data_IF_352167264014
#
_entry.id   IF_352167264014
#
_cell.length_a   1.000
_cell.length_b   1.000
_cell.length_c   1.000
_cell.angle_alpha   90.00
_cell.angle_beta   90.00
_cell.angle_gamma   90.00
#
_symmetry.space_group_name_H-M   'P 1'
#
loop_
_entity.id
_entity.type
_entity.pdbx_description
1 polymer ?
#
# COMPACT_ATOMS: atom_id res chain seq x y z
N UNK A 1 -66.82 9.53 14.16
CA UNK A 1 -66.18 10.02 13.81
C UNK A 1 -64.92 9.97 13.84
N UNK A 2 -64.39 8.96 12.44
CA UNK A 2 -63.33 8.55 12.79
C UNK A 2 -62.08 9.08 11.88
N UNK A 3 -60.95 9.13 12.74
CA UNK A 3 -59.58 9.73 12.35
C UNK A 3 -59.04 8.47 12.02
N UNK A 4 -58.63 8.31 10.82
CA UNK A 4 -57.60 7.65 10.31
C UNK A 4 -56.41 7.92 10.28
N UNK A 5 -55.12 7.62 10.69
CA UNK A 5 -53.89 7.65 10.79
C UNK A 5 -52.66 7.07 9.92
N UNK A 6 -52.61 8.58 8.85
CA UNK A 6 -51.65 7.81 7.94
C UNK A 6 -49.80 7.85 8.61
N UNK A 7 -49.78 6.75 8.70
CA UNK A 7 -48.10 6.26 8.91
C UNK A 7 -47.13 6.47 7.19
N UNK A 8 -46.63 7.89 7.16
CA UNK A 8 -45.60 7.53 6.10
C UNK A 8 -44.39 6.93 6.45
N UNK A 9 -43.77 6.10 6.03
CA UNK A 9 -42.59 5.04 5.77
C UNK A 9 -41.81 5.99 5.02
N UNK A 10 -40.83 7.21 5.19
CA UNK A 10 -39.63 7.78 4.65
C UNK A 10 -38.77 6.70 4.44
N UNK A 11 -38.52 6.07 3.27
CA UNK A 11 -37.54 5.27 2.71
C UNK A 11 -36.45 6.01 2.57
N UNK A 12 -35.28 6.29 3.14
CA UNK A 12 -34.02 6.95 3.13
C UNK A 12 -33.11 6.21 2.61
N UNK A 13 -33.08 6.52 1.13
CA UNK A 13 -31.82 6.16 0.22
C UNK A 13 -30.35 5.94 0.83
N UNK A 14 -30.34 5.01 1.04
CA UNK A 14 -28.71 4.55 1.67
C UNK A 14 -27.76 4.78 0.80
N UNK A 15 -27.21 6.11 0.15
CA UNK A 15 -26.00 6.50 -0.74
C UNK A 15 -24.76 5.66 0.11
N UNK A 16 -24.69 4.32 -0.61
CA UNK A 16 -23.25 3.42 -0.75
C UNK A 16 -22.16 4.89 -1.02
N UNK A 17 -21.52 5.63 -0.65
CA UNK A 17 -20.60 6.18 -1.14
C UNK A 17 -19.58 4.66 -1.38
N UNK A 18 -19.59 4.90 -3.17
CA UNK A 18 -18.78 4.07 -4.09
C UNK A 18 -17.14 4.89 -3.93
N UNK A 19 -16.12 4.43 -3.08
CA UNK A 19 -14.86 5.03 -2.99
C UNK A 19 -14.45 4.53 -4.33
N UNK A 20 -13.88 5.32 -5.07
CA UNK A 20 -13.32 4.92 -6.62
C UNK A 20 -11.69 4.12 -5.56
N UNK A 21 -11.44 2.98 -6.10
CA UNK A 21 -10.24 1.86 -5.65
C UNK A 21 -9.11 1.73 -6.53
N UNK A 22 -7.90 2.74 -5.85
CA UNK A 22 -7.11 3.28 -6.83
C UNK A 22 -6.04 2.61 -6.49
N UNK A 23 -5.09 1.69 -7.61
CA UNK A 23 -4.21 1.01 -7.73
C UNK A 23 -2.78 1.53 -7.80
N UNK A 24 -2.71 3.20 -7.47
CA UNK A 24 -1.13 4.21 -7.77
C UNK A 24 -1.81 4.81 -6.18
N UNK A 25 -0.62 5.48 -5.86
CA UNK A 25 0.01 6.69 -5.32
C UNK A 25 0.96 7.68 -6.11
N UNK A 26 -0.01 8.93 -6.24
CA UNK A 26 1.15 9.70 -7.07
C UNK A 26 1.83 11.06 -5.50
N UNK A 27 2.57 11.77 -6.30
CA UNK A 27 3.13 12.99 -5.21
C UNK A 27 2.25 13.51 -4.53
N UNK A 28 1.18 13.90 -5.12
CA UNK A 28 -0.10 14.67 -4.29
C UNK A 28 -0.28 14.04 -3.26
N UNK A 29 -0.29 12.64 -3.12
CA UNK A 29 -0.78 11.44 -2.07
C UNK A 29 -0.13 11.28 -0.84
N UNK A 30 -1.43 11.27 -0.02
CA UNK A 30 -0.28 10.05 1.13
C UNK A 30 -1.43 8.80 1.23
N UNK A 31 -0.86 7.83 1.80
CA UNK A 31 -1.62 6.74 2.47
C UNK A 31 -1.42 6.50 3.96
N UNK A 32 -2.64 7.22 4.93
CA UNK A 32 -2.76 6.81 6.09
C UNK A 32 -2.96 5.59 6.44
N UNK A 33 -2.86 5.23 7.75
CA UNK A 33 -3.48 4.01 8.31
C UNK A 33 -5.35 3.74 8.38
N UNK A 34 -5.89 2.61 8.08
CA UNK A 34 -7.03 2.61 7.25
C UNK A 34 -7.53 2.57 6.09
N UNK A 35 -6.86 3.00 5.49
CA UNK A 35 -6.52 3.28 3.95
C UNK A 35 -5.91 2.62 3.26
N UNK A 36 -5.80 1.81 2.29
CA UNK A 36 -5.52 1.02 1.04
C UNK A 36 -5.72 1.58 -0.50
N UNK A 37 -4.64 0.74 -1.19
CA UNK A 37 -4.41 0.57 -2.69
C UNK A 37 -4.30 -0.30 -3.14
N UNK A 38 -5.33 -0.69 -3.97
CA UNK A 38 -5.66 -2.57 -4.39
C UNK A 38 -4.81 -2.38 -5.75
N UNK A 39 -4.66 -3.68 -6.42
CA UNK A 39 -4.13 -3.47 -7.83
C UNK A 39 -5.50 -4.01 -8.89
N UNK A 40 -5.58 -3.48 -10.01
CA UNK A 40 -6.52 -3.21 -10.62
C UNK A 40 -7.11 -4.59 -10.92
N UNK A 41 -6.92 -5.46 -10.60
CA UNK A 41 -7.94 -6.98 -10.67
C UNK A 41 -8.34 -7.01 -9.23
N UNK A 42 -8.20 -6.87 -8.50
CA UNK A 42 -8.68 -6.71 -6.77
C UNK A 42 -7.96 -7.65 -6.12
N UNK A 43 -7.12 -7.81 -6.78
CA UNK A 43 -6.18 -8.90 -6.17
C UNK A 43 -5.32 -9.07 -4.65
N UNK A 44 -4.59 -8.34 -5.24
CA UNK A 44 -3.76 -7.84 -4.02
C UNK A 44 -4.05 -6.75 -3.54
N UNK A 45 -3.85 -6.39 -1.92
CA UNK A 45 -3.88 -4.67 -1.22
C UNK A 45 -2.81 -4.52 -0.59
N UNK A 46 -2.38 -3.30 -0.74
CA UNK A 46 -1.40 -2.43 0.08
C UNK A 46 -1.79 -1.95 1.23
N UNK A 47 -1.66 -1.50 2.63
CA UNK A 47 -1.79 -0.63 3.22
C UNK A 47 -0.94 -0.97 4.89
N UNK A 48 -1.56 -0.14 5.69
CA UNK A 48 -1.22 -0.46 6.92
C UNK A 48 -1.94 -1.74 8.16
N UNK A 49 -1.32 -2.85 8.80
CA UNK A 49 -2.17 -3.94 9.33
C UNK A 49 -1.15 -3.83 10.75
N UNK A 50 -1.56 -4.69 11.68
CA UNK A 50 -0.54 -4.98 12.87
C UNK A 50 -0.39 -6.32 13.09
N UNK A 51 0.49 -6.88 13.29
CA UNK A 51 1.50 -7.89 13.30
C UNK A 51 0.45 -8.74 14.63
N UNK A 52 0.03 -10.00 13.81
CA UNK A 52 -1.03 -10.70 14.88
C UNK A 52 -2.26 -10.61 14.75
N UNK A 53 -3.51 -11.20 15.17
CA UNK A 53 -4.62 -11.74 15.30
C UNK A 53 -4.79 -11.07 16.80
N UNK A 54 -4.41 -11.72 17.40
CA UNK A 54 -4.14 -11.15 19.07
C UNK A 54 -2.72 -10.42 20.14
N UNK A 55 -2.88 -9.64 18.99
CA UNK A 55 -1.57 -8.66 19.54
C UNK A 55 -2.40 -7.31 19.87
N UNK A 56 -2.33 -7.04 21.46
CA UNK A 56 -2.49 -6.35 21.92
C UNK A 56 -1.48 -5.08 21.50
N UNK A 57 -0.48 -4.78 20.95
CA UNK A 57 0.41 -4.26 20.18
C UNK A 57 -0.63 -3.23 19.53
N UNK A 58 -0.17 -2.04 19.42
CA UNK A 58 -0.09 -0.65 18.37
C UNK A 58 0.99 -0.66 17.24
N UNK A 59 1.44 -1.49 17.02
CA UNK A 59 2.51 -1.40 16.24
C UNK A 59 1.80 -1.43 14.87
N UNK A 60 2.24 -0.93 14.12
CA UNK A 60 1.93 -0.72 12.11
C UNK A 60 3.09 -1.09 11.59
N UNK A 61 2.40 -1.73 10.57
CA UNK A 61 3.25 -2.47 9.63
C UNK A 61 2.96 -1.93 8.00
N UNK A 62 3.38 -1.26 6.79
CA UNK A 62 2.98 -1.29 5.88
C UNK A 62 3.43 -2.67 5.13
N UNK A 63 2.41 -3.05 4.63
CA UNK A 63 2.53 -4.69 3.75
C UNK A 63 1.44 -4.70 2.57
N UNK A 64 1.55 -5.52 2.11
CA UNK A 64 0.88 -6.20 0.75
C UNK A 64 0.15 -7.58 1.38
N UNK A 65 -1.50 -7.48 1.05
CA UNK A 65 -1.43 -9.18 1.35
C UNK A 65 -3.00 -9.38 -0.12
N UNK A 66 -3.03 -10.95 0.30
CA UNK A 66 -4.19 -10.91 -0.66
C UNK A 66 -5.59 -10.83 -0.71
N UNK A 67 -6.52 -9.87 -1.31
CA UNK A 67 -7.32 -8.87 -0.56
C UNK A 67 -9.07 -10.21 -0.62
N UNK A 68 -8.36 -11.11 -1.72
CA UNK A 68 -9.60 -12.02 -1.44
C UNK A 68 -9.58 -13.17 -0.73
N UNK A 69 -8.76 -13.52 0.09
CA UNK A 69 -8.63 -14.39 1.14
C UNK A 69 -8.97 -14.29 2.85
N UNK A 70 -9.79 -15.26 3.13
CA UNK A 70 -9.90 -14.86 4.28
C UNK A 70 -8.90 -14.77 5.53
N UNK A 71 -8.17 -15.11 5.06
CA UNK A 71 -6.92 -15.73 6.48
C UNK A 71 -6.19 -14.43 5.56
N UNK A 72 -5.87 -13.48 6.66
CA UNK A 72 -4.88 -12.46 5.98
C UNK A 72 -3.39 -12.93 6.48
N UNK A 73 -2.38 -12.83 5.26
CA UNK A 73 -1.67 -13.47 4.74
C UNK A 73 -0.95 -12.45 4.09
N UNK A 74 0.51 -11.35 5.14
CA UNK A 74 0.88 -10.22 4.58
C UNK A 74 2.28 -11.35 3.77
N UNK A 75 2.41 -11.02 2.42
CA UNK A 75 3.16 -11.29 1.39
C UNK A 75 4.55 -10.66 1.27
N UNK A 76 4.18 -9.61 1.48
CA UNK A 76 4.92 -8.85 1.31
C UNK A 76 5.26 -7.48 2.58
N UNK A 77 6.25 -7.00 3.32
CA UNK A 77 6.17 -6.25 4.52
C UNK A 77 7.50 -4.94 4.51
N UNK A 78 7.38 -3.67 4.62
CA UNK A 78 8.69 -2.76 4.42
C UNK A 78 9.24 -2.61 5.54
N UNK A 79 8.72 -1.88 6.58
CA UNK A 79 9.00 -1.73 7.57
C UNK A 79 9.00 -2.84 9.03
N UNK A 80 9.41 -4.00 8.24
CA UNK A 80 9.63 -5.19 9.02
C UNK A 80 10.34 -4.93 10.33
N UNK A 81 11.69 -4.53 10.77
CA UNK A 81 12.50 -4.05 11.21
C UNK A 81 12.05 -2.76 12.59
N UNK A 82 11.60 -1.91 11.94
CA UNK A 82 11.23 -0.69 13.08
C UNK A 82 9.57 -0.51 12.47
N UNK A 83 8.45 -0.79 13.60
CA UNK A 83 7.22 -0.71 13.25
C UNK A 83 6.89 0.79 13.82
N UNK A 84 5.78 1.26 12.84
CA UNK A 84 5.17 2.55 13.44
C UNK A 84 4.01 2.22 14.40
N UNK A 85 4.17 3.55 15.51
CA UNK A 85 3.86 3.12 16.95
C UNK A 85 2.55 3.80 16.75
N UNK A 86 1.11 3.31 16.98
CA UNK A 86 0.11 3.27 16.86
C UNK A 86 -0.13 4.02 15.30
N UNK A 87 -1.25 5.01 14.83
CA UNK A 87 -2.02 5.06 13.56
C UNK A 87 -1.29 6.32 12.89
N UNK A 88 -0.12 6.90 13.42
CA UNK A 88 0.62 7.96 13.17
C UNK A 88 1.15 7.70 11.80
N UNK A 89 1.29 6.51 11.19
CA UNK A 89 2.26 6.26 9.85
C UNK A 89 1.65 6.84 8.83
N UNK A 90 2.47 7.87 8.09
CA UNK A 90 2.24 8.11 6.50
C UNK A 90 3.15 7.70 5.73
N UNK A 91 2.48 6.62 4.33
CA UNK A 91 3.37 6.37 3.31
C UNK A 91 3.14 7.41 2.23
N UNK A 92 3.89 7.61 1.69
CA UNK A 92 3.87 9.18 0.93
C UNK A 92 4.90 8.84 -0.50
N UNK A 93 5.26 9.01 -1.35
CA UNK A 93 6.01 9.23 -2.72
C UNK A 93 6.57 10.51 -2.81
N UNK A 94 7.66 11.17 -2.85
CA UNK A 94 8.73 11.90 -2.93
C UNK A 94 9.46 12.10 -4.04
N UNK A 95 9.55 13.06 -5.01
CA UNK A 95 10.32 13.10 -5.93
C UNK A 95 12.15 13.80 -5.25
N UNK A 96 12.77 12.40 -6.07
CA UNK A 96 12.39 12.38 -7.39
C UNK A 96 11.85 10.65 -7.61
N UNK A 97 11.77 10.09 -6.82
CA UNK A 97 11.14 9.05 -6.70
C UNK A 97 11.44 8.28 -5.88
N UNK A 98 11.10 8.70 -4.18
CA UNK A 98 11.50 7.57 -3.14
C UNK A 98 10.56 7.35 -2.39
N UNK A 99 9.74 6.46 -2.23
CA UNK A 99 8.57 5.91 -1.34
C UNK A 99 9.42 5.92 0.05
N UNK A 100 8.52 7.23 0.67
CA UNK A 100 8.89 7.21 2.30
C UNK A 100 7.91 6.90 3.42
N UNK A 101 7.94 6.07 4.70
CA UNK A 101 7.06 5.90 5.63
C UNK A 101 7.78 6.94 6.72
N UNK A 102 6.60 8.15 6.57
CA UNK A 102 7.41 8.50 8.09
C UNK A 102 6.47 8.36 9.38
N UNK A 103 6.52 9.02 10.39
CA UNK A 103 6.27 8.99 11.85
C UNK A 103 5.51 10.72 11.58
N UNK A 104 4.11 11.10 11.11
CA UNK A 104 3.96 11.91 11.15
C UNK A 104 3.42 13.49 12.62
N UNK A 105 3.71 12.33 13.81
CA UNK A 105 3.78 13.06 15.28
C UNK A 105 4.93 13.72 14.99
N UNK A 106 6.41 13.04 15.05
CA UNK A 106 7.65 13.44 15.00
C UNK A 106 8.29 13.42 13.65
N UNK A 107 8.24 13.75 12.45
CA UNK A 107 8.33 13.60 11.24
C UNK A 107 9.24 12.65 10.98
N UNK A 108 9.67 11.46 12.02
CA UNK A 108 10.82 10.84 11.55
C UNK A 108 10.69 9.83 10.45
N UNK A 109 11.22 9.42 9.75
CA UNK A 109 11.60 8.44 9.04
C UNK A 109 12.09 7.23 9.41
N UNK A 110 10.84 6.05 9.18
CA UNK A 110 10.72 4.88 9.84
C UNK A 110 11.29 3.50 8.79
N UNK A 111 10.92 4.04 7.71
CA UNK A 111 11.58 3.12 6.33
C UNK A 111 11.60 3.99 4.71
N UNK A 112 12.23 4.01 4.18
CA UNK A 112 12.22 4.11 2.39
C UNK A 112 12.91 3.47 1.84
N UNK A 113 12.24 3.38 0.58
CA UNK A 113 13.15 2.55 -0.64
C UNK A 113 14.56 3.62 -1.01
N UNK A 114 15.35 2.23 -1.13
CA UNK A 114 17.62 2.83 -1.40
C UNK A 114 16.63 2.88 -3.15
N UNK A 115 16.58 3.94 -3.66
CA UNK A 115 16.52 3.91 -5.14
C UNK A 115 17.97 4.95 -5.35
N UNK A 116 18.44 3.98 -6.70
CA UNK A 116 19.40 4.67 -7.70
C UNK A 116 19.84 6.01 -7.85
N UNK A 117 20.82 6.62 -8.23
CA UNK A 117 20.77 8.02 -8.75
C UNK A 117 19.57 8.63 -9.58
N UNK A 118 19.20 7.72 -10.63
CA UNK A 118 18.01 7.76 -11.45
C UNK A 118 16.90 8.63 -11.14
N UNK A 119 16.91 9.60 -11.65
CA UNK A 119 15.32 10.20 -11.59
C UNK A 119 14.46 10.71 -12.27
N UNK A 120 13.18 10.16 -12.10
CA UNK A 120 12.18 10.39 -13.20
C UNK A 120 11.49 11.69 -12.60
N UNK A 121 10.71 12.14 -13.98
CA UNK A 121 9.95 13.33 -13.96
C UNK A 121 8.58 13.62 -13.03
N UNK A 122 8.30 12.27 -13.47
CA UNK A 122 6.55 12.25 -12.88
C UNK A 122 6.14 10.65 -11.73
N UNK A 123 6.88 10.61 -10.76
CA UNK A 123 7.21 9.62 -10.35
C UNK A 123 5.85 9.31 -9.65
N UNK A 124 5.14 7.93 -9.53
CA UNK A 124 4.29 7.22 -8.98
C UNK A 124 4.65 6.23 -8.60
N UNK A 125 3.87 5.26 -7.83
CA UNK A 125 3.88 4.33 -6.69
C UNK A 125 2.76 3.52 -7.32
N UNK A 126 3.44 2.19 -8.13
CA UNK A 126 1.62 1.44 -8.01
C UNK A 126 1.69 -0.06 -7.69
N UNK A 127 0.91 -0.29 -7.25
CA UNK A 127 0.34 -2.31 -7.00
C UNK A 127 -0.33 -2.64 -8.43
N UNK A 128 0.90 -3.52 -8.98
CA UNK A 128 0.47 -4.38 -9.90
C UNK A 128 -0.91 -5.59 -9.58
N UNK A 129 -0.85 -6.45 -10.60
CA UNK A 129 -2.03 -7.40 -10.40
C UNK A 129 -1.20 -8.38 -10.20
N UNK A 130 0.48 -8.39 -10.04
CA UNK A 130 1.19 -9.38 -9.59
C UNK A 130 1.60 -9.26 -8.68
N UNK A 131 1.13 -8.42 -7.73
CA UNK A 131 0.91 -7.99 -6.42
C UNK A 131 2.43 -7.64 -6.06
N UNK A 132 3.08 -7.27 -7.41
CA UNK A 132 4.74 -6.44 -6.95
C UNK A 132 4.55 -4.78 -7.04
N UNK A 133 4.75 -4.19 -6.07
CA UNK A 133 4.63 -2.65 -5.67
C UNK A 133 6.17 -1.75 -6.30
N UNK A 134 5.86 -1.37 -7.58
CA UNK A 134 6.69 -0.71 -8.42
C UNK A 134 6.73 1.28 -8.01
N UNK A 135 7.86 1.56 -8.06
CA UNK A 135 7.73 3.07 -8.14
C UNK A 135 8.33 3.29 -10.00
N UNK A 136 7.71 3.89 -10.60
CA UNK A 136 7.71 4.19 -11.74
C UNK A 136 7.65 6.02 -12.23
N UNK A 137 8.33 6.22 -13.24
CA UNK A 137 7.43 7.35 -14.24
C UNK A 137 6.09 6.71 -14.83
N UNK A 138 5.04 8.03 -14.54
CA UNK A 138 3.60 7.98 -15.01
C UNK A 138 3.68 7.69 -16.07
N UNK A 139 4.19 8.68 -17.38
CA UNK A 139 4.26 8.65 -18.50
C UNK A 139 5.17 7.76 -19.56
N UNK A 140 6.08 6.61 -18.48
CA UNK A 140 7.08 5.63 -18.98
C UNK A 140 7.65 4.73 -18.39
N UNK A 141 6.33 3.36 -18.85
CA UNK A 141 6.11 2.31 -17.84
C UNK A 141 7.89 1.18 -18.02
N UNK A 142 8.70 1.73 -18.77
CA UNK A 142 10.20 0.85 -19.25
C UNK A 142 10.84 1.75 -17.63
N UNK A 143 10.25 3.00 -17.39
CA UNK A 143 11.51 3.42 -16.18
C UNK A 143 11.11 3.64 -15.03
N UNK A 144 11.61 2.21 -14.36
CA UNK A 144 11.36 1.51 -13.59
C UNK A 144 12.95 1.89 -12.26
N UNK A 145 12.10 2.29 -11.29
CA UNK A 145 13.24 2.98 -10.22
C UNK A 145 13.38 1.99 -8.89
N UNK A 146 12.03 1.28 -8.53
CA UNK A 146 12.12 0.29 -7.86
C UNK A 146 11.14 -0.79 -7.73
N UNK A 147 11.03 -2.06 -6.97
CA UNK A 147 10.03 -2.89 -7.05
C UNK A 147 10.46 -3.63 -5.88
N UNK A 148 9.07 -3.76 -5.19
CA UNK A 148 9.24 -4.53 -4.25
C UNK A 148 9.61 -5.93 -4.52
N UNK A 149 9.79 -6.70 -5.29
CA UNK A 149 9.95 -7.99 -5.81
C UNK A 149 11.50 -8.37 -5.49
N UNK A 150 12.01 -7.12 -5.62
CA UNK A 150 13.72 -7.28 -5.55
C UNK A 150 14.05 -7.18 -3.80
N UNK A 151 13.14 -6.96 -3.21
CA UNK A 151 13.38 -6.90 -1.44
C UNK A 151 12.48 -8.02 -0.81
N UNK A 152 12.74 -9.45 -1.33
CA UNK A 152 11.61 -9.92 -0.68
C UNK A 152 11.69 -10.21 0.45
N UNK A 153 10.30 -10.90 1.20
CA UNK A 153 10.03 -10.85 2.45
C UNK A 153 10.27 -12.49 3.14
N UNK A 154 9.17 -13.09 3.63
CA UNK A 154 9.11 -14.34 4.00
C UNK A 154 8.19 -15.14 2.23
N UNK A 155 7.84 -14.68 1.81
CA UNK A 155 7.43 -15.34 0.87
C UNK A 155 7.57 -14.40 -0.72
N UNK A 156 7.77 -16.11 -1.81
CA UNK A 156 7.71 -15.92 -2.91
C UNK A 156 6.96 -16.40 -3.66
N UNK A 157 6.61 -14.80 -4.26
CA UNK A 157 5.76 -14.80 -5.38
C UNK A 157 6.13 -15.21 -7.04
N UNK A 158 4.89 -15.84 -7.57
CA UNK A 158 5.13 -16.13 -8.85
C UNK A 158 5.84 -14.79 -9.74
N UNK A 159 6.62 -14.88 -10.97
CA UNK A 159 7.49 -13.87 -11.08
C UNK A 159 8.74 -12.92 -10.28
N UNK A 160 8.94 -13.41 -8.93
CA UNK A 160 9.70 -12.97 -7.80
C UNK A 160 11.02 -13.99 -8.69
N UNK A 161 11.81 -13.23 -8.81
CA UNK A 161 13.44 -13.69 -8.77
C UNK A 161 14.24 -13.98 -7.55
N UNK A 162 15.13 -15.11 -7.29
CA UNK A 162 15.69 -15.62 -6.99
C UNK A 162 17.15 -15.75 -6.87
N UNK A 163 18.48 -14.98 -6.29
CA UNK A 163 19.65 -15.05 -6.71
C UNK A 163 19.93 -13.81 -7.09
N UNK A 164 21.20 -13.38 -7.47
CA UNK A 164 22.17 -12.47 -7.64
C UNK A 164 21.31 -11.94 -8.92
N UNK A 165 21.08 -10.65 -9.24
CA UNK A 165 21.41 -9.70 -10.40
C UNK A 165 22.46 -9.82 -10.84
N UNK A 166 23.00 -10.07 -12.07
CA UNK A 166 24.53 -10.12 -12.52
C UNK A 166 24.65 -8.52 -13.01
N UNK A 167 23.85 -8.12 -13.42
CA UNK A 167 23.77 -6.59 -13.82
C UNK A 167 23.92 -5.50 -12.37
N UNK A 168 22.85 -5.72 -11.73
CA UNK A 168 22.89 -4.81 -10.80
C UNK A 168 23.53 -5.28 -9.19
N UNK A 169 24.01 -6.64 -9.27
CA UNK A 169 24.83 -7.04 -7.96
C UNK A 169 24.14 -7.12 -7.02
N UNK A 170 22.84 -7.03 -7.01
CA UNK A 170 21.64 -7.05 -6.35
C UNK A 170 21.54 -8.42 -6.19
N UNK A 171 21.45 -9.23 -4.75
CA UNK A 171 20.85 -10.69 -4.18
C UNK A 171 19.06 -10.16 -4.02
N UNK A 172 18.07 -10.67 -4.51
CA UNK A 172 17.50 -11.00 -4.28
C UNK A 172 17.15 -12.38 -4.13
#
# INVERSE_FOLDING_TARGET
MNKILLFLFTILPLFQKIESQSDTLTTSQILKDGETIISSDGTFELGFFSAGKNSSSTNRYIGIWYKKISAFTPIWVANRQIPVKGISGILKIVEPGYLVLINNVTNDTIWSTNVSSISVKNPVAKLLDTGNFVIKDANYDDLLLWQSFDYPSDTLLASMKLGRDLVTGLER
#
